data_IF_728617535387
#
_entry.id   IF_728617535387
#
_cell.length_a   1.000
_cell.length_b   1.000
_cell.length_c   1.000
_cell.angle_alpha   90.00
_cell.angle_beta   90.00
_cell.angle_gamma   90.00
#
_symmetry.space_group_name_H-M   'P 1'
#
loop_
_entity.id
_entity.type
_entity.pdbx_description
1 polymer ?
#
# COMPACT_ATOMS: atom_id res chain seq x y z
N UNK A 1 -66.07 -63.79 2.82
CA UNK A 1 -66.18 -62.46 3.19
C UNK A 1 -64.66 -61.67 2.96
N UNK A 2 -64.85 -60.55 2.17
CA UNK A 2 -63.70 -60.10 1.44
C UNK A 2 -64.09 -58.56 2.03
N UNK A 3 -63.00 -58.28 2.67
CA UNK A 3 -62.71 -56.95 3.01
C UNK A 3 -62.26 -56.10 2.05
N UNK A 4 -62.58 -54.53 1.72
CA UNK A 4 -62.64 -53.78 0.53
C UNK A 4 -61.41 -53.28 0.98
N UNK A 5 -60.65 -52.70 -0.19
CA UNK A 5 -60.37 -51.00 -0.34
C UNK A 5 -60.04 -50.19 0.23
N UNK A 6 -59.40 -49.24 1.01
CA UNK A 6 -59.72 -47.49 1.08
C UNK A 6 -57.79 -47.16 0.73
N UNK A 7 -57.83 -46.76 -0.82
CA UNK A 7 -56.46 -46.07 -0.45
C UNK A 7 -57.03 -44.46 -0.96
N UNK A 8 -57.00 -43.72 0.31
CA UNK A 8 -56.75 -42.48 0.34
C UNK A 8 -56.16 -41.92 1.65
N UNK A 9 -55.19 -41.32 2.10
CA UNK A 9 -54.69 -40.09 2.78
C UNK A 9 -53.21 -40.39 2.69
N UNK A 10 -52.76 -39.79 1.41
CA UNK A 10 -51.56 -38.87 1.22
C UNK A 10 -52.02 -37.47 1.75
N UNK A 11 -51.15 -36.87 2.82
CA UNK A 11 -51.54 -35.81 3.11
C UNK A 11 -49.40 -35.59 3.22
N UNK A 12 -48.69 -35.19 1.67
CA UNK A 12 -48.02 -34.36 2.19
C UNK A 12 -48.22 -33.01 3.28
N UNK A 13 -47.65 -32.69 3.70
CA UNK A 13 -47.89 -31.13 3.74
C UNK A 13 -47.32 -30.05 2.86
N UNK A 14 -48.05 -29.45 2.14
CA UNK A 14 -47.62 -28.48 1.52
C UNK A 14 -46.94 -27.19 2.14
N UNK A 15 -46.02 -26.53 1.47
CA UNK A 15 -45.07 -25.51 1.71
C UNK A 15 -43.91 -25.55 2.46
N UNK A 16 -42.81 -25.92 1.43
CA UNK A 16 -41.66 -26.01 0.76
C UNK A 16 -41.58 -24.52 0.74
N UNK A 17 -41.19 -23.40 2.03
CA UNK A 17 -41.09 -21.70 1.38
C UNK A 17 -40.56 -21.66 0.46
N UNK A 18 -40.01 -20.87 -0.68
CA UNK A 18 -38.87 -20.98 -1.31
C UNK A 18 -37.60 -19.88 -0.56
N UNK A 19 -37.02 -21.20 0.12
CA UNK A 19 -35.37 -20.74 0.26
C UNK A 19 -34.57 -19.52 -0.94
N UNK A 20 -35.24 -18.48 -1.28
CA UNK A 20 -34.83 -17.36 -2.17
C UNK A 20 -33.72 -17.07 -2.04
N UNK A 21 -32.25 -17.44 -2.50
CA UNK A 21 -31.19 -16.70 -2.49
C UNK A 21 -31.45 -15.67 -2.37
N UNK A 22 -30.10 -14.50 -1.69
CA UNK A 22 -30.74 -13.26 -2.23
C UNK A 22 -29.75 -13.23 -3.45
N UNK A 23 -30.58 -12.28 -4.17
CA UNK A 23 -30.15 -11.67 -5.60
C UNK A 23 -28.66 -10.81 -5.42
N UNK A 24 -28.07 -10.68 -6.15
CA UNK A 24 -27.02 -9.52 -6.36
C UNK A 24 -27.39 -7.94 -5.95
N UNK A 25 -28.43 -7.71 -6.88
CA UNK A 25 -29.09 -6.55 -7.08
C UNK A 25 -29.96 -6.06 -5.84
N UNK A 26 -30.25 -7.42 -5.02
CA UNK A 26 -31.50 -6.95 -3.98
C UNK A 26 -30.11 -6.93 -2.64
N UNK A 27 -29.14 -7.51 -2.54
CA UNK A 27 -28.37 -7.19 -1.85
C UNK A 27 -27.48 -5.64 -1.57
N UNK A 28 -27.67 -5.37 -2.96
CA UNK A 28 -27.28 -3.69 -2.97
C UNK A 28 -27.99 -2.79 -2.99
N UNK A 29 -29.34 -3.23 -3.30
CA UNK A 29 -30.64 -2.09 -2.77
C UNK A 29 -30.45 -2.52 -1.12
N UNK A 30 -30.08 -3.50 -0.72
CA UNK A 30 -30.58 -3.36 1.11
C UNK A 30 -29.31 -2.65 1.49
N UNK A 31 -28.08 -2.75 0.90
CA UNK A 31 -27.01 -2.40 1.22
C UNK A 31 -27.09 -0.55 1.27
N UNK A 32 -27.25 -0.20 -0.17
CA UNK A 32 -27.90 1.61 -0.49
C UNK A 32 -28.64 1.81 1.13
N UNK A 33 -29.45 1.25 0.62
CA UNK A 33 -30.81 1.55 1.97
C UNK A 33 -30.58 1.70 3.28
N UNK A 34 -29.07 1.04 3.95
CA UNK A 34 -28.57 1.32 4.89
C UNK A 34 -27.69 2.59 5.26
N UNK A 35 -26.93 2.36 4.08
CA UNK A 35 -25.92 4.16 3.91
C UNK A 35 -26.17 4.79 3.40
N UNK A 36 -27.66 5.02 3.26
CA UNK A 36 -28.31 6.56 2.73
C UNK A 36 -28.75 6.49 4.48
N UNK A 37 -28.38 6.13 5.62
CA UNK A 37 -28.84 7.30 7.10
C UNK A 37 -27.80 7.52 7.47
N UNK A 38 -28.37 8.67 8.63
CA UNK A 38 -27.62 9.48 9.09
C UNK A 38 -26.36 9.33 9.72
N UNK A 39 -25.86 8.40 9.86
CA UNK A 39 -24.61 7.81 10.66
C UNK A 39 -23.42 7.75 9.25
N UNK A 40 -23.63 8.47 7.83
CA UNK A 40 -22.72 8.42 6.85
C UNK A 40 -22.63 9.85 6.28
N UNK A 41 -21.24 9.97 5.87
CA UNK A 41 -21.14 11.20 5.82
C UNK A 41 -21.80 11.51 3.83
N UNK A 42 -22.02 13.06 4.64
CA UNK A 42 -22.92 13.64 2.35
C UNK A 42 -21.86 13.39 1.24
N UNK A 43 -20.67 13.23 1.53
CA UNK A 43 -19.61 13.90 0.84
C UNK A 43 -18.66 12.79 0.00
N UNK A 44 -19.21 11.41 0.46
CA UNK A 44 -18.91 10.45 0.30
C UNK A 44 -19.33 9.78 -0.95
N UNK A 45 -19.00 9.62 -2.10
CA UNK A 45 -20.09 8.65 -3.32
C UNK A 45 -20.17 7.01 -2.67
N UNK A 46 -21.54 6.97 -2.23
CA UNK A 46 -21.87 5.68 -1.79
C UNK A 46 -21.30 4.67 -3.45
N UNK A 47 -21.97 4.74 -4.29
CA UNK A 47 -21.80 3.76 -5.52
C UNK A 47 -20.78 3.41 -6.32
N UNK A 48 -19.67 3.02 -6.18
CA UNK A 48 -18.71 3.41 -6.76
C UNK A 48 -18.38 1.49 -7.56
N UNK A 49 -17.72 1.56 -8.45
CA UNK A 49 -17.80 0.40 -9.54
C UNK A 49 -17.00 -1.29 -8.52
N UNK A 50 -16.72 -1.15 -7.51
CA UNK A 50 -16.05 -2.19 -6.90
C UNK A 50 -16.96 -2.44 -5.80
N UNK A 51 -18.48 -2.03 -5.41
CA UNK A 51 -19.35 -2.45 -4.88
C UNK A 51 -20.30 -3.41 -5.23
N UNK A 52 -20.58 -3.62 -6.40
CA UNK A 52 -20.53 -5.04 -7.58
C UNK A 52 -20.06 -5.71 -7.29
N UNK A 53 -18.63 -5.68 -7.27
CA UNK A 53 -17.52 -7.01 -7.23
C UNK A 53 -17.53 -7.66 -5.72
N UNK A 54 -17.91 -6.90 -4.32
CA UNK A 54 -17.97 -7.02 -3.26
C UNK A 54 -19.28 -7.79 -2.85
N UNK A 55 -20.62 -7.39 -3.76
CA UNK A 55 -21.80 -7.45 -3.49
C UNK A 55 -21.79 -9.42 -4.25
N UNK A 56 -21.22 -10.02 -4.88
CA UNK A 56 -20.95 -10.90 -6.22
C UNK A 56 -20.23 -12.01 -4.90
N UNK A 57 -19.04 -11.26 -4.55
CA UNK A 57 -18.12 -12.13 -3.95
C UNK A 57 -18.85 -12.39 -2.31
N UNK A 58 -19.66 -11.94 -1.70
CA UNK A 58 -20.52 -12.06 -0.82
C UNK A 58 -21.53 -13.57 -1.20
N UNK A 59 -22.05 -13.19 -1.95
CA UNK A 59 -22.84 -14.27 -2.70
C UNK A 59 -22.49 -15.97 -3.13
N UNK A 60 -21.32 -15.31 -4.05
CA UNK A 60 -20.70 -16.61 -4.82
C UNK A 60 -19.28 -17.21 -3.75
N UNK A 61 -18.93 -16.26 -3.09
CA UNK A 61 -17.94 -16.65 -1.82
C UNK A 61 -16.76 -16.68 -2.74
N UNK A 62 -16.58 -16.19 -3.84
CA UNK A 62 -14.86 -16.32 -4.38
C UNK A 62 -14.53 -14.80 -4.50
N UNK A 63 -13.22 -14.71 -4.39
CA UNK A 63 -12.47 -13.91 -4.63
C UNK A 63 -12.90 -12.14 -3.49
N UNK A 64 -13.67 -12.51 -2.67
CA UNK A 64 -13.92 -11.85 -0.99
C UNK A 64 -12.65 -10.67 -0.71
N UNK A 65 -11.64 -11.43 -0.34
CA UNK A 65 -10.41 -10.41 -0.25
C UNK A 65 -9.69 -9.25 -1.09
N UNK A 66 -10.14 -9.75 -2.46
CA UNK A 66 -9.65 -8.90 -3.29
C UNK A 66 -10.47 -7.90 -3.47
N UNK A 67 -11.87 -7.91 -3.72
CA UNK A 67 -13.30 -7.28 -3.77
C UNK A 67 -12.98 -6.37 -2.63
N UNK A 68 -13.63 -6.83 -1.52
CA UNK A 68 -12.77 -5.87 -0.44
C UNK A 68 -11.66 -5.13 -0.28
N UNK A 69 -10.51 -5.33 -0.42
CA UNK A 69 -9.07 -4.18 -0.81
C UNK A 69 -9.45 -3.17 -2.39
N UNK A 70 -10.42 -4.09 -3.13
CA UNK A 70 -10.79 -2.61 -4.57
C UNK A 70 -11.56 -1.65 -3.92
N UNK A 71 -12.60 -2.41 -3.14
CA UNK A 71 -13.53 -1.22 -2.84
C UNK A 71 -13.05 -0.65 -1.65
N UNK A 72 -11.94 -0.99 -0.61
CA UNK A 72 -11.16 0.11 -0.09
C UNK A 72 -10.01 1.01 -0.40
N UNK A 73 -9.54 0.38 -1.38
CA UNK A 73 -8.52 1.69 -2.37
C UNK A 73 -9.83 2.81 -3.04
N UNK A 74 -11.07 2.45 -4.01
CA UNK A 74 -11.61 3.25 -4.28
C UNK A 74 -12.48 4.05 -3.32
N UNK A 75 -12.70 3.77 -2.08
CA UNK A 75 -12.65 4.46 -1.12
C UNK A 75 -12.26 5.49 -0.67
N UNK A 76 -11.25 5.28 -0.66
CA UNK A 76 -9.88 6.02 0.32
C UNK A 76 -9.63 7.23 -0.83
N UNK A 77 -9.75 6.74 -1.94
CA UNK A 77 -9.30 7.94 -3.17
C UNK A 77 -10.55 9.32 -3.36
N UNK A 78 -11.39 8.69 -2.37
CA UNK A 78 -13.03 9.48 -2.74
C UNK A 78 -13.26 9.91 -1.63
N UNK A 79 -12.22 10.31 -0.81
CA UNK A 79 -11.81 10.62 0.71
C UNK A 79 -12.46 9.75 2.09
N UNK A 80 -12.96 8.72 2.11
CA UNK A 80 -13.72 8.06 2.86
C UNK A 80 -12.37 8.06 3.93
N UNK A 81 -12.45 7.97 5.51
CA UNK A 81 -11.56 7.58 6.45
C UNK A 81 -12.12 6.56 6.39
N UNK A 82 -10.73 5.55 7.63
CA UNK A 82 -11.21 4.22 8.08
C UNK A 82 -12.18 3.45 8.58
N UNK A 83 -12.82 4.89 9.31
CA UNK A 83 -13.68 4.68 10.27
C UNK A 83 -15.39 4.08 9.25
N UNK A 84 -15.50 5.53 8.02
CA UNK A 84 -16.45 5.44 7.37
C UNK A 84 -16.47 4.20 6.42
N UNK A 85 -15.39 3.60 6.33
CA UNK A 85 -15.34 2.15 5.80
C UNK A 85 -15.77 0.70 6.21
N UNK A 86 -14.90 1.20 7.76
CA UNK A 86 -15.71 0.42 9.04
C UNK A 86 -17.45 0.46 8.57
N UNK A 87 -18.11 1.69 8.85
CA UNK A 87 -19.51 1.48 8.84
C UNK A 87 -19.71 0.59 7.32
N UNK A 88 -19.32 1.29 6.55
CA UNK A 88 -19.67 0.79 5.04
C UNK A 88 -19.74 -0.57 5.17
N UNK A 89 -19.19 -1.57 5.43
CA UNK A 89 -18.70 -2.88 6.02
C UNK A 89 -19.31 -3.26 6.46
N UNK A 90 -19.66 -2.83 7.94
CA UNK A 90 -20.86 -3.20 8.66
C UNK A 90 -22.07 -3.25 8.31
N UNK A 91 -22.51 -2.24 7.76
CA UNK A 91 -23.98 -1.70 6.77
C UNK A 91 -24.10 -3.06 6.01
N UNK A 92 -23.05 -3.75 4.78
CA UNK A 92 -23.24 -4.49 3.86
C UNK A 92 -23.37 -5.92 5.07
N UNK A 93 -22.61 -6.28 6.23
CA UNK A 93 -22.53 -7.20 7.01
C UNK A 93 -24.39 -7.67 7.40
N UNK A 94 -24.95 -6.52 7.81
CA UNK A 94 -26.26 -6.27 8.47
C UNK A 94 -26.98 -6.67 7.60
N UNK A 95 -27.16 -6.68 6.27
CA UNK A 95 -28.13 -6.65 4.80
C UNK A 95 -27.42 -8.32 4.59
N UNK A 96 -26.68 -9.12 4.84
CA UNK A 96 -26.63 -10.54 4.54
C UNK A 96 -27.49 -11.28 5.83
N UNK A 97 -28.74 -11.02 5.13
CA UNK A 97 -29.68 -12.37 5.97
C UNK A 97 -29.73 -13.65 5.00
N UNK A 98 -29.55 -14.55 5.29
CA UNK A 98 -28.71 -16.21 4.97
C UNK A 98 -30.00 -16.66 3.73
N UNK A 99 -29.31 -17.14 2.76
CA UNK A 99 -27.83 -17.59 3.05
C UNK A 99 -27.15 -17.42 1.90
N UNK A 100 -26.19 -16.52 2.83
CA UNK A 100 -24.49 -16.18 2.13
C UNK A 100 -23.96 -16.87 1.93
N UNK A 101 -22.56 -17.13 1.17
CA UNK A 101 -21.10 -18.14 1.67
C UNK A 101 -20.09 -17.59 2.72
N UNK A 102 -20.94 -16.43 3.07
CA UNK A 102 -19.69 -15.56 4.12
C UNK A 102 -20.34 -14.85 4.93
N UNK A 103 -20.36 -15.37 6.28
CA UNK A 103 -20.75 -14.77 7.44
C UNK A 103 -20.53 -13.36 7.47
N UNK A 104 -21.49 -12.81 8.38
CA UNK A 104 -21.42 -10.77 9.02
C UNK A 104 -19.87 -10.53 9.48
N UNK A 105 -20.26 -11.83 10.62
CA UNK A 105 -18.53 -11.06 10.97
C UNK A 105 -17.27 -11.82 10.49
N UNK A 106 -17.19 -12.80 9.84
CA UNK A 106 -16.58 -12.59 8.84
C UNK A 106 -16.23 -11.68 7.56
N UNK A 107 -17.11 -11.00 7.35
CA UNK A 107 -16.86 -10.01 6.43
C UNK A 107 -16.51 -8.84 7.32
N UNK A 108 -16.72 -8.12 8.24
CA UNK A 108 -16.34 -7.26 8.87
C UNK A 108 -15.07 -7.75 8.98
N UNK A 109 -14.39 -8.92 9.71
CA UNK A 109 -12.64 -9.03 10.19
C UNK A 109 -11.78 -8.71 8.38
N UNK A 110 -12.43 -9.17 7.44
CA UNK A 110 -12.06 -9.12 6.02
C UNK A 110 -12.34 -7.64 6.05
N UNK A 111 -13.20 -6.85 5.73
CA UNK A 111 -12.92 -5.48 5.62
C UNK A 111 -11.77 -5.02 6.46
N UNK A 112 -11.97 -4.91 7.68
CA UNK A 112 -11.00 -4.48 8.43
C UNK A 112 -9.54 -4.83 8.17
N UNK A 113 -9.36 -5.82 7.98
CA UNK A 113 -7.66 -6.08 7.27
C UNK A 113 -7.34 -5.61 5.83
N UNK A 114 -8.81 -5.38 4.79
CA UNK A 114 -8.65 -4.50 3.37
C UNK A 114 -8.46 -3.35 3.64
N UNK A 115 -8.64 -2.43 4.97
CA UNK A 115 -8.73 -1.58 5.31
C UNK A 115 -7.52 -1.07 5.66
N UNK A 116 -7.16 -1.82 7.07
CA UNK A 116 -5.49 -1.74 6.65
C UNK A 116 -4.75 -2.20 6.00
N UNK A 117 -4.51 -2.99 4.75
CA UNK A 117 -3.55 -3.15 3.96
C UNK A 117 -3.68 -2.04 3.11
N UNK A 118 -4.48 -1.32 2.47
CA UNK A 118 -4.44 -0.40 2.01
C UNK A 118 -4.00 0.92 2.44
N UNK A 119 -4.75 1.28 3.60
CA UNK A 119 -3.84 2.28 4.56
C UNK A 119 -2.16 2.21 4.75
N UNK A 120 -1.85 0.88 4.69
CA UNK A 120 -0.56 0.57 5.21
C UNK A 120 0.21 0.87 3.65
N UNK A 121 -0.65 0.07 2.70
CA UNK A 121 0.53 0.26 0.98
C UNK A 121 0.52 1.60 0.90
N UNK A 122 -0.87 2.52 1.32
CA UNK A 122 -0.42 4.38 0.92
C UNK A 122 0.34 4.92 1.61
N UNK A 123 0.23 4.52 2.40
CA UNK A 123 1.40 4.95 3.80
C UNK A 123 2.65 4.74 3.25
N UNK A 124 2.74 2.98 2.93
CA UNK A 124 4.21 2.77 2.33
C UNK A 124 4.90 3.82 1.41
N UNK A 125 3.81 4.25 0.22
CA UNK A 125 4.00 4.78 -1.21
C UNK A 125 4.21 5.86 -0.41
N UNK A 126 3.38 6.98 -0.03
CA UNK A 126 3.92 8.05 0.27
C UNK A 126 4.96 7.91 1.16
N UNK A 127 5.73 6.82 1.85
CA UNK A 127 6.55 7.01 2.46
C UNK A 127 7.89 6.75 1.58
N UNK A 128 7.57 6.26 -0.24
CA UNK A 128 8.53 6.09 -0.74
C UNK A 128 9.23 6.92 -1.36
N UNK A 129 8.84 8.60 -1.44
CA UNK A 129 9.36 9.83 -1.92
C UNK A 129 9.64 10.42 -0.69
N UNK A 130 10.50 11.63 -0.51
CA UNK A 130 10.45 13.16 -0.08
C UNK A 130 9.55 13.74 -0.81
N UNK A 131 8.64 14.50 -0.30
CA UNK A 131 8.18 15.41 -1.04
C UNK A 131 8.60 16.69 -1.79
N UNK A 132 9.74 16.83 -0.60
CA UNK A 132 10.41 17.60 -1.05
C UNK A 132 11.10 17.82 -2.70
N UNK A 133 12.05 17.37 -2.61
CA UNK A 133 13.37 16.34 -3.65
C UNK A 133 12.48 15.18 -4.34
N UNK A 134 11.62 14.86 -4.60
CA UNK A 134 10.94 13.46 -5.23
C UNK A 134 11.64 12.22 -5.03
N UNK A 135 13.09 12.52 -4.09
CA UNK A 135 14.19 11.31 -4.16
C UNK A 135 13.67 10.29 -2.91
N UNK A 136 14.03 9.52 -3.13
CA UNK A 136 13.58 8.09 -1.86
C UNK A 136 13.71 8.63 -0.58
N UNK A 137 13.06 8.27 0.37
CA UNK A 137 13.14 7.91 1.47
C UNK A 137 14.32 7.19 2.26
N UNK A 138 14.32 7.38 3.57
CA UNK A 138 15.50 6.20 3.87
C UNK A 138 14.73 4.61 3.76
N UNK A 139 13.50 4.71 4.23
CA UNK A 139 13.09 3.26 4.13
C UNK A 139 12.86 3.07 2.88
N UNK A 140 12.68 3.52 1.68
CA UNK A 140 12.28 2.95 0.70
C UNK A 140 14.35 2.92 0.17
N UNK A 141 14.96 3.93 -0.02
CA UNK A 141 16.19 3.71 -0.33
C UNK A 141 17.12 2.50 0.32
N UNK A 142 16.71 2.36 1.55
CA UNK A 142 17.34 1.11 2.03
C UNK A 142 16.74 -0.11 1.29
N UNK A 143 15.42 -0.34 1.21
CA UNK A 143 15.21 -1.41 0.20
C UNK A 143 15.65 -1.35 -0.95
N UNK A 144 15.61 -0.53 -1.69
CA UNK A 144 16.54 -0.28 -2.98
C UNK A 144 17.94 -0.81 -3.34
N UNK A 145 18.70 -0.32 -1.67
CA UNK A 145 20.33 -0.98 -1.68
C UNK A 145 20.07 -1.81 -0.95
N UNK A 146 19.41 -3.01 -0.32
CA UNK A 146 19.27 -4.25 -0.40
C UNK A 146 18.86 -4.92 -1.28
N UNK A 147 17.78 -4.48 -1.92
CA UNK A 147 17.53 -5.33 -3.26
C UNK A 147 18.46 -5.54 -4.16
N UNK A 148 18.24 -7.49 -3.87
CA UNK A 148 19.36 -7.93 -5.11
C UNK A 148 19.04 -8.05 -6.77
N UNK A 149 17.76 -7.59 -7.13
CA UNK A 149 17.62 -7.36 -8.66
C UNK A 149 17.96 -5.88 -8.94
N UNK A 150 18.78 -5.26 -8.35
CA UNK A 150 19.31 -3.80 -7.96
C UNK A 150 20.77 -4.04 -8.43
N UNK A 151 21.37 -4.63 -7.84
CA UNK A 151 22.60 -4.70 -7.79
C UNK A 151 23.74 -5.23 -9.27
N UNK A 152 22.64 -5.60 -10.56
CA UNK A 152 22.86 -6.17 -11.59
C UNK A 152 23.40 -4.44 -12.20
N UNK A 153 22.10 -3.33 -12.20
CA UNK A 153 22.04 -2.24 -12.98
C UNK A 153 22.51 -1.33 -12.11
N UNK A 154 22.72 -1.23 -11.01
CA UNK A 154 23.20 0.15 -10.05
C UNK A 154 24.28 -0.60 -8.76
N UNK A 155 25.41 -1.55 -9.31
CA UNK A 155 26.30 -1.97 -8.10
C UNK A 155 27.04 -1.14 -7.35
N UNK A 156 26.87 0.41 -7.22
CA UNK A 156 27.45 1.23 -6.47
C UNK A 156 26.63 2.19 -6.23
N UNK A 157 27.37 2.87 -5.07
CA UNK A 157 26.49 3.72 -4.22
C UNK A 157 27.32 4.95 -4.12
N UNK A 158 27.06 5.90 -4.90
CA UNK A 158 27.90 7.67 -4.45
C UNK A 158 27.53 7.96 -3.42
N UNK A 159 28.29 8.46 -2.32
CA UNK A 159 27.95 9.48 -1.03
C UNK A 159 28.15 10.90 -1.43
N UNK A 160 27.57 11.87 -1.02
CA UNK A 160 28.21 12.86 -0.57
C UNK A 160 28.02 13.12 0.80
N UNK A 161 29.10 13.76 1.74
CA UNK A 161 28.74 14.45 2.57
C UNK A 161 29.39 15.76 3.23
N UNK A 162 28.56 16.89 3.66
CA UNK A 162 29.22 17.94 3.93
C UNK A 162 29.07 18.93 5.41
N UNK A 163 29.50 19.71 6.17
CA UNK A 163 29.39 19.78 7.29
C UNK A 163 28.25 20.75 7.59
N UNK A 164 28.31 21.57 6.99
CA UNK A 164 26.50 22.53 7.32
C UNK A 164 25.56 21.99 7.43
N UNK A 165 24.29 22.08 8.31
CA UNK A 165 23.41 21.52 8.48
C UNK A 165 22.09 22.17 6.80
N UNK A 166 21.70 20.93 6.74
CA UNK A 166 21.13 21.55 5.40
C UNK A 166 19.31 22.04 5.71
N UNK A 167 19.39 23.62 4.89
CA UNK A 167 18.12 23.66 5.02
C UNK A 167 17.18 23.48 4.06
N UNK A 168 16.13 23.19 4.15
CA UNK A 168 15.54 22.81 2.94
C UNK A 168 15.59 23.57 1.25
N UNK A 169 16.10 25.01 1.66
CA UNK A 169 16.30 25.52 0.15
C UNK A 169 17.77 24.92 -0.46
N UNK A 170 18.69 23.88 0.44
CA UNK A 170 19.29 23.65 -0.09
C UNK A 170 19.66 21.90 -0.62
N UNK A 171 18.37 21.48 0.41
CA UNK A 171 18.11 19.84 -0.15
C UNK A 171 17.48 20.07 -1.79
N UNK A 172 16.57 21.22 -2.16
CA UNK A 172 15.97 21.29 -3.17
C UNK A 172 17.29 21.42 -4.44
N UNK A 173 17.89 22.97 -3.97
CA UNK A 173 18.91 23.17 -5.36
C UNK A 173 19.82 21.61 -5.38
N UNK A 174 20.56 20.88 -4.32
CA UNK A 174 21.03 19.88 -4.91
C UNK A 174 20.23 18.80 -5.94
N UNK A 175 19.20 18.88 -5.45
CA UNK A 175 17.93 17.48 -6.02
C UNK A 175 17.81 17.83 -7.56
N UNK A 176 17.53 19.64 -7.66
CA UNK A 176 17.18 20.30 -9.00
C UNK A 176 18.49 20.27 -10.04
N UNK A 177 19.81 19.85 -8.93
CA UNK A 177 21.19 19.73 -10.40
C UNK A 177 20.98 18.33 -10.77
N UNK A 178 20.89 17.14 -9.62
CA UNK A 178 21.29 15.78 -9.97
C UNK A 178 20.23 15.17 -10.94
N UNK A 179 18.76 15.91 -11.03
CA UNK A 179 17.74 15.87 -11.54
C UNK A 179 18.14 15.57 -13.32
N UNK A 180 17.82 15.03 -14.31
CA UNK A 180 17.08 13.45 -14.25
C UNK A 180 18.23 12.53 -13.72
N UNK A 181 17.76 11.84 -12.76
CA UNK A 181 18.38 10.54 -12.23
C UNK A 181 17.78 9.62 -13.80
N UNK A 182 18.71 8.39 -13.48
CA UNK A 182 18.68 7.58 -14.30
C UNK A 182 17.81 6.27 -14.25
N UNK A 183 17.04 5.42 -14.95
CA UNK A 183 15.97 4.85 -14.87
C UNK A 183 16.16 3.55 -13.60
N UNK A 184 17.37 3.07 -13.97
CA UNK A 184 17.92 2.27 -12.06
C UNK A 184 18.82 3.47 -10.83
N UNK A 185 18.66 3.76 -11.32
CA UNK A 185 19.27 5.30 -9.83
C UNK A 185 18.29 5.93 -9.18
N UNK A 186 18.75 5.82 -7.80
CA UNK A 186 17.90 6.34 -6.70
C UNK A 186 18.62 6.52 -5.65
N UNK A 187 18.18 8.53 -5.76
CA UNK A 187 18.58 9.21 -4.42
C UNK A 187 17.89 9.57 -3.41
N UNK A 188 18.74 9.12 -1.88
CA UNK A 188 17.88 9.61 -0.38
C UNK A 188 19.13 10.43 0.00
N UNK A 189 18.38 11.58 0.93
CA UNK A 189 19.06 12.34 2.12
C UNK A 189 19.05 11.13 3.64
N UNK A 190 20.20 10.56 3.51
CA UNK A 190 20.12 9.18 4.88
C UNK A 190 20.68 9.91 6.11
N UNK A 191 20.96 11.52 5.74
CA UNK A 191 21.01 12.63 7.05
C UNK A 191 20.99 13.91 6.79
N UNK A 192 21.09 14.86 8.08
CA UNK A 192 20.89 16.07 7.54
C UNK A 192 22.17 16.72 6.65
N UNK A 193 23.21 15.78 6.46
CA UNK A 193 24.60 16.49 5.51
C UNK A 193 25.09 15.60 4.69
N UNK A 194 24.03 14.33 4.18
CA UNK A 194 24.49 13.39 3.50
C UNK A 194 23.22 12.83 3.05
N UNK A 195 23.52 12.81 1.50
CA UNK A 195 23.01 12.43 -0.08
C UNK A 195 24.10 11.35 -0.47
N UNK A 196 22.75 10.21 -0.63
CA UNK A 196 23.23 8.79 -1.36
C UNK A 196 22.63 8.60 -2.61
N UNK A 197 23.41 8.23 -3.37
CA UNK A 197 22.79 7.54 -5.06
C UNK A 197 22.93 6.43 -5.41
N UNK A 198 22.53 5.44 -5.64
CA UNK A 198 22.75 4.51 -6.37
C UNK A 198 23.02 4.52 -7.94
N UNK A 199 24.14 3.96 -8.28
CA UNK A 199 24.89 4.34 -9.61
C UNK A 199 25.55 3.09 -10.06
N UNK A 200 25.43 3.50 -11.52
CA UNK A 200 25.37 2.12 -12.38
C UNK A 200 26.91 1.79 -12.23
N UNK A 201 27.58 2.99 -12.14
CA UNK A 201 29.17 3.29 -12.45
C UNK A 201 29.92 4.31 -11.63
N UNK A 202 31.29 3.73 -11.30
CA UNK A 202 32.27 5.04 -10.63
C UNK A 202 32.29 6.41 -11.66
N UNK A 203 32.06 6.23 -12.79
CA UNK A 203 32.00 7.27 -13.79
C UNK A 203 30.96 8.80 -13.20
N UNK A 204 29.69 7.76 -13.29
CA UNK A 204 28.27 8.60 -12.95
C UNK A 204 28.26 9.48 -11.66
N UNK A 205 29.47 8.56 -10.56
CA UNK A 205 29.72 9.16 -9.39
C UNK A 205 30.67 10.42 -9.44
N UNK A 206 31.29 10.67 -10.39
CA UNK A 206 32.32 11.77 -10.65
C UNK A 206 31.52 13.01 -11.10
N UNK A 207 30.55 12.31 -12.07
CA UNK A 207 29.49 13.51 -12.86
C UNK A 207 28.85 14.03 -11.72
N UNK A 208 28.39 13.21 -10.66
CA UNK A 208 27.41 13.66 -9.84
C UNK A 208 28.77 14.66 -8.33
N UNK A 209 29.58 14.43 -8.68
CA UNK A 209 30.63 15.52 -7.51
C UNK A 209 30.94 16.61 -8.22
N UNK A 210 31.19 16.34 -9.92
CA UNK A 210 31.23 17.69 -10.68
C UNK A 210 30.11 18.84 -10.39
N UNK A 211 28.54 17.89 -10.48
CA UNK A 211 27.68 18.85 -10.26
C UNK A 211 27.32 19.70 -8.96
N UNK A 212 27.47 18.85 -7.88
CA UNK A 212 27.88 19.62 -6.69
C UNK A 212 28.57 20.31 -6.31
N UNK A 213 29.97 20.30 -7.01
CA UNK A 213 31.17 21.15 -6.92
C UNK A 213 30.58 22.81 -6.97
N UNK A 214 29.78 23.44 -7.79
CA UNK A 214 29.02 24.68 -7.56
C UNK A 214 28.21 24.90 -6.79
N UNK A 215 27.80 24.05 -6.07
CA UNK A 215 27.10 24.87 -4.77
C UNK A 215 27.87 25.90 -3.80
N UNK A 216 27.70 26.77 -3.55
CA UNK A 216 28.55 27.56 -2.41
C UNK A 216 28.35 26.82 -0.91
N UNK A 217 27.53 26.56 -0.99
CA UNK A 217 27.04 25.83 0.55
C UNK A 217 27.22 24.43 1.24
N UNK A 218 28.02 23.60 0.08
CA UNK A 218 28.41 22.48 0.55
C UNK A 218 29.70 22.50 0.99
N UNK A 219 29.69 23.21 2.23
CA UNK A 219 31.20 23.29 2.60
C UNK A 219 31.62 22.13 3.29
N UNK A 220 32.87 21.78 3.21
CA UNK A 220 33.80 20.80 3.09
C UNK A 220 32.89 19.29 2.74
N UNK A 221 32.69 19.58 1.19
CA UNK A 221 32.24 18.60 0.14
C UNK A 221 33.16 17.07 0.55
N UNK A 222 33.29 16.01 1.29
CA UNK A 222 33.47 14.66 0.86
C UNK A 222 32.46 13.57 -0.16
N UNK A 223 33.11 13.20 -0.70
CA UNK A 223 32.48 12.55 -2.09
C UNK A 223 33.55 11.03 -2.22
N UNK A 224 32.60 10.14 -1.92
CA UNK A 224 33.06 8.63 -1.88
C UNK A 224 32.35 7.89 -3.08
N UNK A 225 32.83 7.00 -4.07
CA UNK A 225 32.15 6.03 -5.08
C UNK A 225 32.41 4.51 -3.89
N UNK A 226 31.36 3.74 -3.62
CA UNK A 226 30.97 2.53 -2.89
C UNK A 226 30.82 1.13 -3.37
N UNK A 227 31.45 0.31 -3.94
CA UNK A 227 31.24 -0.77 -4.18
C UNK A 227 30.35 -1.77 -3.61
N UNK A 228 28.72 -1.92 -3.69
CA UNK A 228 27.81 -3.04 -2.96
C UNK A 228 28.30 -4.29 -2.95
N UNK A 229 28.61 -4.60 -1.94
CA UNK A 229 29.08 -6.22 -1.85
C UNK A 229 27.45 -7.44 -2.27
N UNK A 230 27.97 -8.10 -2.83
CA UNK A 230 27.82 -9.26 -3.72
C UNK A 230 27.71 -10.40 -2.12
N UNK A 231 26.10 -10.99 -2.27
CA UNK A 231 25.91 -12.08 -1.20
C UNK A 231 25.30 -11.57 0.42
N UNK A 232 26.09 -12.57 1.08
CA UNK A 232 25.60 -12.90 2.16
C UNK A 232 24.72 -11.76 3.38
N UNK A 233 23.76 -11.95 3.77
CA UNK A 233 22.75 -10.80 5.30
C UNK A 233 24.54 -10.29 5.48
N UNK A 234 24.97 -10.93 6.67
CA UNK A 234 25.93 -10.17 7.64
C UNK A 234 26.90 -9.27 6.30
N UNK A 235 28.28 -9.90 5.78
CA UNK A 235 28.47 -8.65 4.99
C UNK A 235 27.91 -7.55 4.28
N UNK A 236 26.28 -7.53 3.88
CA UNK A 236 25.76 -6.60 3.46
C UNK A 236 25.47 -5.72 5.14
N UNK A 237 25.52 -6.45 5.85
CA UNK A 237 24.68 -5.60 7.12
C UNK A 237 26.18 -4.84 7.60
N UNK A 238 27.69 -5.24 7.99
CA UNK A 238 28.67 -4.77 8.01
C UNK A 238 29.04 -3.75 7.37
N UNK A 239 29.03 -3.71 5.65
CA UNK A 239 28.85 -3.16 5.11
C UNK A 239 28.01 -1.47 4.86
N UNK A 240 26.77 -2.16 5.36
CA UNK A 240 25.53 -0.64 6.09
C UNK A 240 26.39 0.24 6.88
N UNK A 241 26.47 -0.64 8.30
CA UNK A 241 26.95 0.06 9.05
C UNK A 241 28.39 0.90 9.48
N UNK A 242 29.53 0.39 7.88
CA UNK A 242 30.49 0.75 8.18
C UNK A 242 30.35 2.42 6.96
N UNK A 243 29.59 1.92 6.22
CA UNK A 243 30.01 3.33 5.17
C UNK A 243 28.50 4.09 5.46
N UNK A 244 27.90 3.87 6.14
CA UNK A 244 26.36 4.90 6.54
C UNK A 244 27.08 5.09 8.19
N UNK A 245 27.27 6.13 8.27
CA UNK A 245 27.57 6.08 10.00
C UNK A 245 26.21 6.68 10.38
N UNK A 246 25.09 7.39 9.22
CA UNK A 246 23.93 7.75 9.82
C UNK A 246 23.29 7.03 9.70
N UNK A 247 23.30 5.74 9.35
CA UNK A 247 22.58 4.66 9.76
C UNK A 247 22.19 4.50 11.51
N UNK A 248 23.40 4.76 11.83
CA UNK A 248 23.81 4.17 13.24
C UNK A 248 23.17 4.86 14.18
N UNK A 249 23.52 6.54 13.88
CA UNK A 249 22.99 7.29 15.17
C UNK A 249 21.59 7.93 14.74
N UNK A 250 21.03 7.85 14.24
CA UNK A 250 19.69 7.90 14.07
C UNK A 250 19.01 7.37 13.60
N UNK A 251 18.46 5.75 14.42
CA UNK A 251 17.21 4.70 14.28
C UNK A 251 16.47 5.67 12.94
N UNK A 252 15.76 4.30 12.08
CA UNK A 252 14.84 4.37 11.13
C UNK A 252 13.56 4.88 11.87
N UNK A 253 12.59 5.44 12.20
CA UNK A 253 11.34 5.94 12.74
C UNK A 253 10.23 4.76 12.63
#
# INVERSE_FOLDING_TARGET
MAQQHDPAQCRQPAGLADDAAFSPTELLRAWRAKADGPEWPDEVPWEVEATTRVVHACLDGVDLPSALRALADQRFDQAATPDEFALDVAALAACLTRPAAVTAGQLVRMGEEAARWVVARDHTLAQLADPLTAFRTRTAFLADLTYRGSLEQAPYVWVARWRTDDGQSLRMSIADRIDPLGAYESACYLGPCSLSVLVSGPERGQELEALLAGIAELDGLETVVLPRPEGDPPALAEWLVSSFPELVREPLP
#
